data_IF_505889202607
#
_entry.id   IF_505889202607
#
_cell.length_a   1.000
_cell.length_b   1.000
_cell.length_c   1.000
_cell.angle_alpha   90.00
_cell.angle_beta   90.00
_cell.angle_gamma   90.00
#
_symmetry.space_group_name_H-M   'P 1'
#
loop_
_entity.id
_entity.type
_entity.pdbx_description
1 polymer ?
#
# COMPACT_ATOMS: atom_id res chain seq x y z
N UNK A 1 40.56 -24.39 34.87
CA UNK A 1 39.76 -25.40 34.44
C UNK A 1 38.98 -25.45 33.60
N UNK A 2 38.53 -26.32 32.71
CA UNK A 2 37.82 -26.59 31.68
C UNK A 2 36.57 -27.28 31.44
N UNK A 3 36.10 -26.50 30.88
CA UNK A 3 35.05 -27.73 29.90
C UNK A 3 34.05 -26.20 29.38
N UNK A 4 33.24 -26.02 28.09
CA UNK A 4 33.68 -26.61 26.58
C UNK A 4 32.07 -27.31 26.66
N UNK A 5 31.37 -27.42 26.11
CA UNK A 5 30.35 -28.29 24.87
C UNK A 5 28.53 -26.88 24.90
N UNK A 6 29.10 -27.00 23.41
CA UNK A 6 28.48 -27.66 22.16
C UNK A 6 27.02 -28.39 22.16
N UNK A 7 26.32 -27.86 21.83
CA UNK A 7 25.63 -28.26 20.22
C UNK A 7 24.44 -28.11 20.09
N UNK A 8 23.92 -27.73 18.36
CA UNK A 8 22.68 -28.54 17.73
C UNK A 8 21.76 -27.34 17.42
N UNK A 9 21.79 -27.25 16.22
CA UNK A 9 20.85 -27.00 14.80
C UNK A 9 19.78 -27.43 15.20
N UNK A 10 18.32 -27.45 15.14
CA UNK A 10 17.37 -28.30 14.30
C UNK A 10 16.33 -27.25 14.21
N UNK A 11 16.63 -26.66 12.36
CA UNK A 11 15.78 -25.81 12.30
C UNK A 11 14.89 -27.07 10.75
N UNK A 12 13.58 -27.41 11.31
CA UNK A 12 12.80 -27.97 10.54
C UNK A 12 12.06 -26.56 9.02
N UNK A 13 12.41 -27.75 8.08
CA UNK A 13 11.79 -27.92 6.65
C UNK A 13 10.41 -28.20 6.80
N UNK A 14 9.96 -27.54 5.96
CA UNK A 14 8.89 -27.94 5.45
C UNK A 14 7.50 -27.24 5.01
N UNK A 15 6.98 -26.63 4.18
CA UNK A 15 5.70 -26.29 3.64
C UNK A 15 5.38 -25.55 2.58
N UNK A 16 5.63 -26.33 1.51
CA UNK A 16 4.57 -26.20 0.30
C UNK A 16 3.27 -26.06 -0.10
N UNK A 17 2.42 -24.89 -0.01
CA UNK A 17 1.12 -25.45 -0.75
C UNK A 17 0.99 -24.08 -1.51
N UNK A 18 0.58 -24.71 -2.59
CA UNK A 18 0.27 -23.73 -3.46
C UNK A 18 -0.95 -23.28 -3.56
N UNK A 19 -0.94 -22.32 -4.26
CA UNK A 19 -2.09 -20.71 -4.44
C UNK A 19 -2.59 -21.07 -5.97
N UNK A 20 -4.33 -21.36 -6.03
CA UNK A 20 -5.03 -21.63 -6.74
C UNK A 20 -5.39 -19.84 -7.08
N UNK A 21 -5.47 -19.17 -8.10
CA UNK A 21 -6.17 -18.10 -8.20
C UNK A 21 -7.61 -18.41 -9.03
N UNK A 22 -8.87 -18.13 -8.77
CA UNK A 22 -9.88 -17.59 -9.37
C UNK A 22 -9.74 -16.55 -10.12
N UNK A 23 -10.44 -16.65 -11.29
CA UNK A 23 -10.19 -15.21 -12.38
C UNK A 23 -11.82 -14.00 -11.52
N UNK A 24 -11.56 -13.01 -12.16
CA UNK A 24 -12.28 -11.71 -11.82
C UNK A 24 -13.17 -11.11 -13.09
N UNK A 25 -13.79 -10.92 -13.60
CA UNK A 25 -14.48 -10.37 -14.53
C UNK A 25 -14.01 -9.02 -15.20
N UNK A 26 -13.87 -9.16 -16.27
CA UNK A 26 -13.62 -7.58 -16.94
C UNK A 26 -14.81 -7.09 -17.16
N UNK A 27 -14.56 -5.39 -16.67
CA UNK A 27 -15.19 -3.98 -16.87
C UNK A 27 -14.76 -3.20 -17.86
N UNK A 28 -14.85 -2.66 -18.67
CA UNK A 28 -13.89 -1.78 -20.12
C UNK A 28 -14.41 -0.12 -19.73
N UNK A 29 -13.84 0.54 -19.65
CA UNK A 29 -14.04 1.52 -19.79
C UNK A 29 -13.29 2.46 -20.85
N UNK A 30 -13.33 3.45 -21.87
CA UNK A 30 -12.91 4.00 -23.10
C UNK A 30 -12.92 5.87 -22.91
N UNK A 31 -11.82 6.11 -22.99
CA UNK A 31 -11.78 7.35 -23.37
C UNK A 31 -10.16 8.07 -23.57
N UNK A 32 -10.00 8.50 -24.50
CA UNK A 32 -8.68 8.94 -25.51
C UNK A 32 -7.51 9.84 -25.08
N UNK A 33 -6.17 9.59 -24.69
CA UNK A 33 -5.20 10.12 -24.83
C UNK A 33 -4.02 10.41 -25.95
N UNK A 34 -3.81 11.59 -26.32
CA UNK A 34 -2.65 12.53 -27.34
C UNK A 34 -1.75 11.51 -27.26
N UNK A 35 -1.13 11.65 -28.85
CA UNK A 35 0.22 11.64 -28.64
C UNK A 35 0.94 12.17 -28.75
N UNK A 36 1.84 11.58 -27.83
CA UNK A 36 3.50 11.80 -28.19
C UNK A 36 4.33 10.52 -28.64
N UNK A 37 5.18 11.22 -29.92
CA UNK A 37 5.71 10.05 -30.56
C UNK A 37 7.08 9.63 -30.11
N UNK A 38 6.99 7.67 -30.16
CA UNK A 38 7.99 7.45 -29.51
C UNK A 38 8.06 6.63 -30.37
N UNK A 39 8.85 6.16 -31.28
CA UNK A 39 9.37 5.54 -32.46
C UNK A 39 9.90 3.84 -31.47
N UNK A 40 8.99 3.02 -31.19
CA UNK A 40 9.16 1.73 -30.23
C UNK A 40 8.84 0.72 -31.10
N UNK A 41 9.61 -0.10 -31.58
CA UNK A 41 9.89 -1.97 -32.71
C UNK A 41 8.41 -2.18 -32.18
N UNK A 42 7.73 -2.79 -32.45
CA UNK A 42 6.23 -3.52 -32.63
C UNK A 42 7.10 -5.35 -32.54
N UNK A 43 7.30 -5.45 -31.87
CA UNK A 43 7.58 -6.55 -31.29
C UNK A 43 5.57 -7.15 -31.14
N UNK A 44 4.70 -8.03 -32.45
CA UNK A 44 3.49 -8.78 -32.43
C UNK A 44 3.42 -10.30 -31.36
N UNK A 45 3.20 -9.89 -29.96
CA UNK A 45 2.45 -11.28 -30.23
C UNK A 45 1.60 -12.17 -30.85
N UNK A 46 2.11 -12.87 -31.78
CA UNK A 46 0.78 -13.80 -31.47
C UNK A 46 0.57 -15.23 -31.25
N UNK A 47 -0.39 -15.14 -30.50
CA UNK A 47 -0.70 -16.23 -30.10
C UNK A 47 -1.05 -17.77 -30.81
N UNK A 48 -0.09 -18.38 -31.08
CA UNK A 48 -0.83 -19.37 -31.99
C UNK A 48 -1.74 -20.56 -30.91
N UNK A 49 -3.05 -20.72 -31.50
CA UNK A 49 -3.69 -22.25 -31.27
C UNK A 49 -2.46 -23.03 -31.73
N UNK A 50 -2.31 -24.17 -31.43
CA UNK A 50 -2.10 -25.48 -32.29
C UNK A 50 -3.48 -26.22 -32.18
N UNK A 51 -3.79 -26.26 -33.50
CA UNK A 51 -4.66 -27.27 -34.22
C UNK A 51 -3.98 -27.78 -35.60
N UNK A 52 -3.71 -29.23 -35.14
CA UNK A 52 -2.98 -29.97 -35.72
C UNK A 52 -3.90 -30.76 -36.80
N UNK A 53 -4.08 -29.75 -38.50
CA UNK A 53 -5.21 -30.15 -39.21
C UNK A 53 -5.09 -29.44 -40.23
N UNK A 54 -3.87 -29.04 -41.46
CA UNK A 54 -4.10 -29.26 -42.90
C UNK A 54 -2.97 -28.18 -43.33
N UNK A 55 -2.50 -29.17 -44.18
CA UNK A 55 -1.14 -28.52 -44.86
C UNK A 55 -1.66 -27.47 -46.08
N UNK A 56 -1.09 -26.02 -45.48
CA UNK A 56 -0.98 -25.33 -46.28
C UNK A 56 0.25 -25.33 -47.12
N UNK A 57 0.43 -25.10 -47.91
CA UNK A 57 0.79 -24.41 -49.38
C UNK A 57 2.11 -23.46 -48.79
N UNK A 58 3.52 -23.56 -48.96
CA UNK A 58 4.57 -23.25 -48.52
C UNK A 58 4.84 -21.98 -49.42
N UNK A 59 3.96 -20.64 -49.22
CA UNK A 59 4.58 -19.08 -49.68
C UNK A 59 5.69 -18.96 -49.20
N UNK A 60 6.11 -18.76 -50.04
CA UNK A 60 7.64 -18.72 -49.97
C UNK A 60 7.82 -17.19 -49.31
N UNK A 61 8.93 -17.93 -47.80
CA UNK A 61 9.36 -17.18 -46.60
C UNK A 61 10.90 -16.43 -47.40
N UNK A 62 10.64 -15.13 -47.87
CA UNK A 62 11.53 -13.94 -47.93
C UNK A 62 12.48 -14.25 -47.19
N UNK A 63 14.04 -14.73 -47.52
CA UNK A 63 14.60 -15.57 -46.92
C UNK A 63 15.59 -14.51 -46.28
N UNK A 64 15.32 -14.04 -45.07
CA UNK A 64 16.15 -13.26 -43.98
C UNK A 64 17.52 -13.06 -44.68
N UNK A 65 17.78 -11.61 -45.15
CA UNK A 65 19.10 -11.43 -45.78
C UNK A 65 19.90 -11.65 -44.98
N UNK A 66 21.41 -12.67 -45.02
CA UNK A 66 22.09 -12.99 -43.80
C UNK A 66 22.76 -11.79 -43.72
N UNK A 67 23.41 -11.44 -42.76
CA UNK A 67 24.21 -10.58 -42.18
C UNK A 67 25.04 -10.70 -43.34
N UNK A 68 25.93 -9.48 -43.83
CA UNK A 68 26.76 -8.79 -44.56
C UNK A 68 28.17 -9.56 -43.83
N UNK A 69 28.94 -9.95 -44.76
CA UNK A 69 30.76 -10.61 -44.50
C UNK A 69 31.18 -9.79 -44.38
N UNK A 70 31.95 -10.23 -43.39
CA UNK A 70 32.12 -9.50 -42.24
C UNK A 70 33.86 -8.50 -42.92
N UNK A 71 34.08 -7.65 -43.55
CA UNK A 71 35.19 -6.91 -43.62
C UNK A 71 36.40 -7.56 -43.33
N UNK A 72 37.14 -8.48 -42.84
CA UNK A 72 38.43 -7.92 -42.01
C UNK A 72 39.51 -7.14 -42.90
N UNK A 73 40.06 -6.51 -43.78
CA UNK A 73 40.26 -5.72 -44.28
C UNK A 73 40.33 -4.31 -43.86
N UNK A 74 39.27 -4.18 -42.92
CA UNK A 74 39.24 -3.07 -41.86
C UNK A 74 39.47 -2.99 -40.72
N UNK A 75 39.57 -4.05 -40.17
CA UNK A 75 40.09 -4.10 -38.71
C UNK A 75 41.10 -3.46 -38.19
N UNK A 76 41.07 -2.53 -37.70
CA UNK A 76 42.04 -2.12 -37.07
C UNK A 76 41.81 -2.52 -35.57
N UNK A 77 43.01 -3.67 -35.19
CA UNK A 77 43.13 -4.23 -33.92
C UNK A 77 44.08 -3.12 -32.97
N UNK A 78 42.97 -2.60 -32.57
CA UNK A 78 43.82 -1.19 -31.44
C UNK A 78 44.00 -2.55 -30.21
N UNK A 79 45.02 -2.36 -29.47
CA UNK A 79 45.31 -2.85 -28.63
C UNK A 79 44.08 -2.41 -27.31
N UNK A 80 43.26 -2.95 -26.77
CA UNK A 80 42.52 -2.71 -25.70
C UNK A 80 42.97 -3.22 -23.92
N UNK A 81 42.37 -2.68 -23.27
CA UNK A 81 43.01 -2.37 -21.97
C UNK A 81 41.20 -2.73 -21.56
N UNK A 82 41.08 -4.03 -20.87
CA UNK A 82 40.11 -3.62 -19.85
C UNK A 82 40.23 -3.13 -18.99
N UNK A 83 39.37 -1.73 -18.78
CA UNK A 83 39.27 -1.09 -17.33
C UNK A 83 37.58 -1.17 -16.63
N UNK A 84 37.54 -1.09 -15.54
CA UNK A 84 36.25 -0.95 -14.46
C UNK A 84 35.41 0.08 -15.21
N UNK A 85 34.16 0.60 -15.30
CA UNK A 85 33.72 1.48 -15.64
C UNK A 85 33.42 2.15 -14.41
N UNK A 86 33.41 1.62 -13.37
CA UNK A 86 33.13 2.55 -11.74
C UNK A 86 34.72 2.99 -11.17
N UNK A 87 34.74 4.06 -10.84
CA UNK A 87 36.27 4.28 -9.83
C UNK A 87 36.01 3.41 -8.52
N UNK A 88 35.01 3.17 -8.15
CA UNK A 88 34.30 2.23 -6.83
C UNK A 88 34.59 1.28 -7.14
N UNK A 89 35.16 0.34 -8.21
CA UNK A 89 34.73 -0.86 -8.30
C UNK A 89 35.16 -1.80 -7.37
N UNK A 90 36.50 -1.43 -6.98
CA UNK A 90 37.13 -2.67 -6.00
C UNK A 90 36.50 -2.13 -4.46
N UNK A 91 34.90 -1.53 -4.55
CA UNK A 91 34.13 -1.64 -3.13
C UNK A 91 32.83 -2.56 -3.16
N UNK A 92 33.06 -2.61 -1.62
CA UNK A 92 31.84 -4.16 -1.84
C UNK A 92 30.61 -3.63 -1.82
N UNK A 93 30.22 -2.28 -2.55
CA UNK A 93 29.16 -1.74 -2.93
C UNK A 93 29.43 -0.70 -4.15
N UNK A 94 29.85 -0.81 -4.83
CA UNK A 94 30.52 0.28 -6.41
C UNK A 94 29.41 1.21 -6.76
N UNK A 95 27.95 0.54 -7.38
CA UNK A 95 26.88 1.53 -7.74
C UNK A 95 26.22 2.52 -6.49
N UNK A 96 25.98 2.05 -5.65
CA UNK A 96 26.27 2.87 -4.29
C UNK A 96 26.87 4.06 -3.98
N UNK A 97 28.23 3.81 -4.30
CA UNK A 97 29.44 5.03 -4.19
C UNK A 97 29.09 5.80 -5.32
N UNK A 98 29.06 5.29 -6.33
CA UNK A 98 28.95 6.13 -7.30
C UNK A 98 28.27 7.28 -7.29
N UNK A 99 26.53 6.73 -6.64
CA UNK A 99 26.03 7.54 -6.25
C UNK A 99 26.39 8.76 -5.49
N UNK A 100 27.34 8.29 -4.41
CA UNK A 100 27.17 9.83 -2.68
C UNK A 100 28.10 10.37 -3.57
N UNK A 101 29.43 10.14 -4.17
CA UNK A 101 30.48 10.35 -5.00
C UNK A 101 29.81 12.02 -5.21
N UNK A 102 28.88 11.43 -6.63
CA UNK A 102 28.23 12.31 -7.62
C UNK A 102 27.20 13.23 -7.02
N UNK A 103 26.40 13.11 -5.41
CA UNK A 103 26.16 13.93 -4.58
C UNK A 103 27.01 15.02 -3.67
N UNK A 104 28.04 14.51 -3.29
CA UNK A 104 29.37 14.80 -2.09
C UNK A 104 29.53 16.03 -3.71
N UNK A 105 30.38 15.64 -4.60
CA UNK A 105 30.77 16.70 -5.53
C UNK A 105 29.42 17.89 -5.47
N UNK A 106 28.43 17.63 -6.07
CA UNK A 106 27.50 18.54 -5.56
C UNK A 106 27.42 19.39 -4.56
N UNK A 107 27.31 18.86 -3.78
CA UNK A 107 27.33 19.38 -2.32
C UNK A 107 28.67 20.12 -2.34
N UNK A 108 30.02 19.68 -2.82
CA UNK A 108 31.08 20.30 -2.58
C UNK A 108 31.30 22.02 -3.71
N UNK A 109 30.66 21.34 -4.87
CA UNK A 109 30.43 22.64 -5.40
C UNK A 109 29.11 23.62 -5.55
N UNK A 110 28.75 23.15 -4.67
CA UNK A 110 28.01 24.30 -4.35
C UNK A 110 27.78 24.48 -2.32
N UNK A 111 28.25 24.15 -1.95
CA UNK A 111 28.50 24.45 -0.51
C UNK A 111 27.93 25.91 0.13
N UNK A 112 28.70 27.06 -0.87
CA UNK A 112 28.61 28.31 -0.40
C UNK A 112 27.20 29.09 -0.19
N UNK A 113 26.32 28.03 -1.36
CA UNK A 113 24.84 28.71 -1.24
C UNK A 113 24.18 28.52 -0.44
N UNK A 114 23.30 29.54 0.55
CA UNK A 114 22.82 29.82 1.77
C UNK A 114 21.68 28.63 1.27
N UNK A 115 21.16 28.39 2.93
CA UNK A 115 20.35 27.17 3.37
C UNK A 115 19.35 27.81 3.71
N UNK A 116 17.98 27.27 3.80
CA UNK A 116 16.66 27.48 4.26
C UNK A 116 16.14 26.44 5.70
N UNK A 117 15.81 26.87 6.38
CA UNK A 117 15.48 26.14 7.64
C UNK A 117 14.22 25.36 7.20
N UNK A 118 14.67 23.72 7.89
CA UNK A 118 14.33 22.60 7.38
C UNK A 118 12.92 22.64 7.27
N UNK A 119 11.99 23.06 7.73
CA UNK A 119 10.49 23.21 7.69
C UNK A 119 10.34 23.69 6.38
N UNK A 120 10.69 24.71 6.05
CA UNK A 120 10.39 25.27 4.99
C UNK A 120 11.18 24.87 3.51
N UNK A 121 11.82 23.74 3.79
CA UNK A 121 12.26 23.19 2.43
C UNK A 121 11.33 22.52 2.08
N UNK A 122 11.54 22.47 0.30
CA UNK A 122 10.46 21.27 -0.09
C UNK A 122 10.22 20.49 0.68
N UNK A 123 9.48 19.21 0.51
CA UNK A 123 8.79 18.26 1.06
C UNK A 123 8.95 17.44 -0.04
N UNK A 124 9.95 16.64 -0.21
CA UNK A 124 10.54 15.09 -1.22
C UNK A 124 9.98 14.13 -0.45
N UNK A 125 9.72 13.25 -1.26
CA UNK A 125 9.62 11.60 -1.23
C UNK A 125 10.64 10.78 -1.60
N UNK A 126 11.24 10.97 -0.95
CA UNK A 126 12.84 10.61 -1.45
C UNK A 126 12.50 8.54 -0.95
N UNK A 127 13.63 7.71 -1.85
CA UNK A 127 13.32 6.47 -1.64
C UNK A 127 13.60 5.92 -0.46
N UNK A 128 13.18 4.87 -0.19
CA UNK A 128 13.30 4.10 1.00
C UNK A 128 14.35 3.05 1.13
N UNK A 129 15.42 3.05 2.17
CA UNK A 129 16.20 1.99 1.89
C UNK A 129 16.07 0.52 1.02
N UNK A 130 14.97 -0.18 1.03
CA UNK A 130 14.95 -1.31 0.50
C UNK A 130 14.21 -1.20 -0.58
N UNK A 131 13.90 0.00 -1.43
CA UNK A 131 13.57 0.22 -2.65
C UNK A 131 14.83 0.80 -3.33
N UNK A 132 15.68 1.41 -2.04
CA UNK A 132 16.91 1.96 -3.29
C UNK A 132 18.03 0.63 -3.35
N UNK A 133 17.85 0.00 -2.57
CA UNK A 133 18.48 -1.60 -2.63
C UNK A 133 18.19 -2.69 -4.01
N UNK A 134 16.47 -2.46 -4.19
CA UNK A 134 16.13 -3.10 -5.51
C UNK A 134 16.97 -2.48 -6.81
N UNK A 135 16.67 -0.89 -6.56
CA UNK A 135 17.19 -0.42 -7.68
C UNK A 135 18.29 -0.67 -8.26
N UNK A 136 19.29 -1.17 -6.78
CA UNK A 136 21.07 -1.07 -7.47
C UNK A 136 21.06 -2.36 -7.49
N UNK A 137 20.39 -3.08 -7.03
CA UNK A 137 20.69 -4.71 -6.61
C UNK A 137 21.95 -5.23 -5.90
N UNK A 138 22.40 -4.03 -4.95
CA UNK A 138 23.33 -4.20 -4.15
C UNK A 138 22.71 -4.22 -2.33
N UNK A 139 23.31 -4.95 -1.44
CA UNK A 139 23.33 -4.70 -0.36
C UNK A 139 23.43 -3.48 0.66
N UNK A 140 22.80 -2.47 0.62
CA UNK A 140 23.42 -1.11 1.31
C UNK A 140 23.24 -1.50 3.35
N UNK A 141 24.18 -1.20 3.63
CA UNK A 141 24.01 -0.90 4.95
C UNK A 141 23.27 0.09 5.71
N UNK A 142 22.12 0.09 6.59
CA UNK A 142 21.45 1.20 6.93
C UNK A 142 22.19 2.75 7.26
N UNK A 143 23.44 2.49 7.76
CA UNK A 143 24.09 3.58 8.63
C UNK A 143 24.78 4.51 6.88
N UNK A 144 25.02 4.04 6.29
CA UNK A 144 25.22 4.39 5.16
C UNK A 144 24.31 4.86 4.29
N UNK A 145 22.96 4.25 4.15
CA UNK A 145 21.86 5.08 3.35
C UNK A 145 21.46 6.14 4.32
N UNK A 146 21.42 6.45 6.27
CA UNK A 146 21.47 7.15 6.55
C UNK A 146 22.33 8.64 6.10
N UNK A 147 23.61 8.50 5.82
CA UNK A 147 24.37 9.46 5.63
C UNK A 147 24.24 9.74 4.24
N UNK A 148 24.15 8.83 3.33
CA UNK A 148 23.03 9.47 2.04
C UNK A 148 21.83 10.25 1.85
N UNK A 149 21.03 10.04 2.50
CA UNK A 149 20.18 11.26 2.90
C UNK A 149 20.09 12.27 3.38
N UNK A 150 20.94 12.57 4.29
CA UNK A 150 21.99 13.91 4.91
C UNK A 150 22.28 14.62 4.00
N UNK A 151 23.17 13.59 2.97
CA UNK A 151 23.33 14.94 1.90
C UNK A 151 22.27 15.49 1.10
N UNK A 152 21.58 14.33 0.21
CA UNK A 152 20.18 14.65 -0.34
C UNK A 152 19.44 15.96 0.73
N UNK A 153 19.28 15.74 1.98
CA UNK A 153 18.60 16.71 2.61
C UNK A 153 19.74 18.14 2.54
N UNK A 154 20.56 17.76 2.93
CA UNK A 154 21.60 19.25 2.93
C UNK A 154 21.31 20.10 1.09
N UNK A 155 21.26 19.39 0.58
CA UNK A 155 20.99 19.78 -1.09
C UNK A 155 19.97 20.33 -1.58
N UNK A 156 18.65 19.24 -0.84
CA UNK A 156 17.38 20.26 -0.94
C UNK A 156 16.84 21.54 0.03
N UNK A 157 17.56 21.78 0.81
CA UNK A 157 18.14 23.28 2.03
C UNK A 157 18.41 24.20 0.99
N UNK A 158 19.00 24.15 -0.14
CA UNK A 158 19.58 25.24 -0.99
C UNK A 158 18.30 26.01 -0.98
N UNK A 159 17.85 27.47 -1.20
CA UNK A 159 17.17 28.71 -1.46
C UNK A 159 16.94 28.23 -2.58
N UNK A 160 14.97 27.63 -3.26
CA UNK A 160 14.71 27.54 -4.22
C UNK A 160 15.06 28.49 -5.61
N UNK A 161 15.37 29.54 -5.36
CA UNK A 161 15.63 30.93 -6.28
C UNK A 161 17.07 30.32 -6.76
N UNK A 162 18.05 29.95 -5.87
CA UNK A 162 19.60 30.02 -6.40
C UNK A 162 19.36 28.16 -6.55
N UNK A 163 18.74 27.61 -6.61
CA UNK A 163 18.61 26.06 -6.75
C UNK A 163 18.96 25.69 -8.29
N UNK A 164 20.44 25.16 -8.37
CA UNK A 164 21.32 24.76 -9.47
C UNK A 164 20.12 23.94 -10.61
N UNK A 165 20.09 23.86 -11.93
CA UNK A 165 19.90 22.94 -12.74
C UNK A 165 19.84 21.49 -12.25
N UNK A 166 21.49 21.29 -12.30
CA UNK A 166 22.44 20.21 -11.95
C UNK A 166 21.62 19.28 -10.93
N UNK A 167 21.82 20.31 -9.36
CA UNK A 167 20.81 19.72 -8.51
C UNK A 167 19.73 18.91 -8.24
N UNK A 168 18.90 20.19 -9.18
CA UNK A 168 17.63 19.75 -9.32
C UNK A 168 17.39 18.49 -10.19
N UNK A 169 18.07 18.08 -11.08
CA UNK A 169 18.05 16.63 -11.72
C UNK A 169 18.39 15.63 -10.89
N UNK A 170 19.79 15.79 -9.99
CA UNK A 170 19.98 14.68 -9.09
C UNK A 170 19.50 14.66 -8.10
N UNK A 171 18.37 15.45 -7.32
CA UNK A 171 17.50 15.03 -6.28
C UNK A 171 16.20 14.74 -6.92
N UNK A 172 15.80 15.03 -8.37
CA UNK A 172 14.27 14.32 -8.95
C UNK A 172 14.56 12.74 -8.90
N UNK A 173 16.08 12.22 -9.40
CA UNK A 173 16.22 11.04 -9.36
C UNK A 173 16.59 10.20 -8.12
N UNK A 174 16.24 10.65 -7.12
CA UNK A 174 16.01 9.82 -5.83
C UNK A 174 14.35 9.88 -5.31
N UNK A 175 13.60 10.25 -5.95
CA UNK A 175 12.53 10.58 -5.42
C UNK A 175 11.72 9.09 -5.98
N UNK A 176 10.86 8.86 -5.20
CA UNK A 176 10.35 7.85 -5.10
C UNK A 176 9.24 7.76 -6.26
N UNK A 177 9.34 7.14 -7.57
CA UNK A 177 7.77 6.91 -8.62
C UNK A 177 6.35 6.91 -7.51
N UNK A 178 5.80 7.49 -8.35
CA UNK A 178 4.16 7.92 -7.30
C UNK A 178 4.30 8.31 -6.39
N UNK A 179 3.43 9.08 -5.94
CA UNK A 179 2.52 10.44 -4.96
C UNK A 179 2.27 9.17 -3.68
N UNK A 180 3.71 9.10 -2.76
CA UNK A 180 2.83 8.13 -1.65
C UNK A 180 1.76 8.39 -0.72
N UNK A 181 1.71 10.28 -1.50
CA UNK A 181 0.76 10.97 -0.34
C UNK A 181 -1.00 10.94 -1.11
N UNK A 182 -0.63 10.66 -2.57
CA UNK A 182 -1.99 10.55 -3.16
C UNK A 182 -2.94 9.60 -2.56
N UNK A 183 -3.03 8.86 -1.67
CA UNK A 183 -3.65 7.59 -1.86
C UNK A 183 -4.41 8.32 -0.17
N UNK A 184 -5.38 8.89 -0.81
CA UNK A 184 -6.40 9.81 0.17
C UNK A 184 -7.63 9.07 -0.13
N UNK A 185 -8.77 8.31 0.19
CA UNK A 185 -9.60 8.12 0.69
C UNK A 185 -10.81 9.03 -0.36
N UNK A 186 -11.74 8.62 -1.00
CA UNK A 186 -12.52 9.97 -1.99
C UNK A 186 -13.25 10.54 -0.50
N UNK A 187 -13.90 11.24 -0.63
CA UNK A 187 -14.36 11.84 0.79
C UNK A 187 -15.85 11.32 0.56
N UNK A 188 -16.60 11.83 1.32
CA UNK A 188 -18.19 10.63 1.33
C UNK A 188 -18.74 11.92 1.23
N UNK A 189 -19.64 11.38 0.55
CA UNK A 189 -20.55 12.65 0.40
C UNK A 189 -22.04 12.16 0.49
N UNK A 190 -23.27 13.39 0.99
CA UNK A 190 -24.44 12.68 1.29
C UNK A 190 -25.42 12.46 -0.02
N UNK A 191 -26.41 11.77 0.18
CA UNK A 191 -27.17 11.56 -0.90
C UNK A 191 -28.01 12.62 -1.28
N UNK A 192 -28.56 12.56 -2.74
CA UNK A 192 -29.92 13.37 -3.13
C UNK A 192 -30.60 13.13 -2.25
N UNK A 193 -31.21 12.30 -1.24
CA UNK A 193 -31.88 12.64 -0.25
C UNK A 193 -31.93 13.09 0.81
N UNK A 194 -30.50 13.63 0.97
CA UNK A 194 -30.02 14.33 2.07
C UNK A 194 -29.58 13.15 3.14
N UNK A 195 -29.47 11.73 2.85
CA UNK A 195 -29.40 10.22 3.65
C UNK A 195 -27.67 10.40 3.72
N UNK A 196 -27.07 9.54 4.97
CA UNK A 196 -25.73 9.79 4.73
C UNK A 196 -25.40 8.43 5.32
N UNK A 197 -25.04 7.69 4.21
CA UNK A 197 -24.37 5.91 4.56
C UNK A 197 -23.76 5.67 5.20
N UNK A 198 -23.62 4.96 6.25
CA UNK A 198 -23.12 4.03 7.40
C UNK A 198 -22.57 2.88 7.13
N UNK A 199 -21.71 2.39 7.15
CA UNK A 199 -21.36 0.94 6.99
C UNK A 199 -20.73 0.63 8.30
N UNK A 200 -20.66 -0.68 9.36
CA UNK A 200 -19.86 -1.29 10.48
C UNK A 200 -20.03 -2.82 10.76
N UNK A 201 -19.45 -2.89 11.46
CA UNK A 201 -19.09 -4.38 11.58
C UNK A 201 -18.45 -4.96 12.64
N UNK A 202 -19.17 -6.41 13.01
CA UNK A 202 -18.64 -6.21 14.65
C UNK A 202 -18.69 -7.81 14.78
N UNK A 203 -17.81 -8.85 14.85
CA UNK A 203 -17.81 -10.43 14.44
C UNK A 203 -18.30 -10.41 13.75
N UNK A 204 -19.10 -11.10 13.60
CA UNK A 204 -19.83 -11.55 12.30
C UNK A 204 -21.47 -11.30 11.67
N UNK A 205 -21.50 -9.93 12.78
CA UNK A 205 -22.48 -8.97 12.25
C UNK A 205 -22.08 -7.90 11.18
N UNK A 206 -23.17 -7.63 10.51
CA UNK A 206 -22.84 -6.66 9.11
C UNK A 206 -23.84 -5.39 9.70
N UNK A 207 -23.51 -4.32 9.69
CA UNK A 207 -24.86 -3.33 9.57
C UNK A 207 -24.62 -2.30 8.63
N UNK A 208 -25.49 -2.02 7.81
CA UNK A 208 -25.78 -0.51 7.06
C UNK A 208 -26.95 0.26 7.23
N UNK A 209 -26.57 0.91 7.81
CA UNK A 209 -27.21 2.75 8.35
C UNK A 209 -27.78 3.46 7.26
N UNK A 210 -28.88 4.73 6.91
CA UNK A 210 -29.22 5.43 6.78
C UNK A 210 -29.28 6.20 7.91
N UNK A 211 -28.43 7.52 7.64
CA UNK A 211 -28.63 8.49 8.54
C UNK A 211 -29.72 9.65 7.95
N UNK A 212 -30.25 10.33 8.65
CA UNK A 212 -31.30 11.38 7.73
C UNK A 212 -31.94 12.29 9.03
N UNK A 213 -31.69 13.12 8.69
CA UNK A 213 -32.50 14.72 9.55
C UNK A 213 -33.44 14.33 9.82
N UNK A 214 -33.79 14.59 11.02
CA UNK A 214 -35.59 14.30 11.84
C UNK A 214 -35.21 14.31 13.00
N UNK A 215 -36.56 13.79 13.50
CA UNK A 215 -36.83 13.96 14.96
C UNK A 215 -36.69 12.75 15.95
N UNK A 216 -35.58 11.96 15.66
CA UNK A 216 -34.70 10.55 16.59
C UNK A 216 -35.50 9.42 16.10
N UNK A 217 -36.17 9.40 15.31
CA UNK A 217 -36.90 7.84 15.25
C UNK A 217 -36.12 6.69 14.49
N UNK A 218 -36.06 5.47 15.49
CA UNK A 218 -34.76 4.95 15.33
C UNK A 218 -35.38 3.32 14.62
N UNK A 219 -35.63 2.62 13.44
CA UNK A 219 -35.61 1.87 13.02
C UNK A 219 -34.57 0.65 12.62
N UNK A 220 -34.75 -0.83 13.19
CA UNK A 220 -33.43 -1.85 13.07
C UNK A 220 -34.23 -2.84 12.61
N UNK A 221 -34.07 -3.51 11.14
CA UNK A 221 -35.21 -4.17 10.43
C UNK A 221 -36.09 -4.07 10.20
N UNK A 222 -37.01 -2.68 9.59
CA UNK A 222 -38.51 -2.74 9.99
C UNK A 222 -39.00 -2.51 11.46
N UNK A 223 -38.36 -2.65 12.30
CA UNK A 223 -38.75 -2.72 13.81
C UNK A 223 -38.30 -1.85 14.67
N UNK A 224 -39.40 -1.05 15.39
CA UNK A 224 -38.57 -0.32 16.58
C UNK A 224 -37.35 -0.70 17.47
N UNK A 225 -36.50 0.08 17.86
CA UNK A 225 -35.25 -0.24 18.76
C UNK A 225 -35.58 -0.96 19.71
N UNK A 226 -36.80 -1.08 20.61
CA UNK A 226 -37.38 -1.76 21.55
C UNK A 226 -37.34 -3.14 21.38
N UNK A 227 -38.29 -3.48 20.41
CA UNK A 227 -38.37 -4.74 20.21
C UNK A 227 -37.36 -5.36 19.39
N UNK A 228 -36.22 -4.94 18.76
CA UNK A 228 -35.47 -5.24 18.47
C UNK A 228 -33.94 -5.65 18.81
N UNK A 229 -34.11 -4.58 20.10
CA UNK A 229 -33.54 -4.88 21.40
C UNK A 229 -33.97 -4.83 22.05
N UNK A 230 -34.16 -6.53 22.81
CA UNK A 230 -34.57 -6.35 24.27
C UNK A 230 -33.83 -5.85 25.32
N UNK A 231 -32.97 -5.71 25.15
CA UNK A 231 -32.10 -5.35 26.61
C UNK A 231 -31.38 -3.58 26.41
N UNK A 232 -31.86 -3.07 27.62
CA UNK A 232 -31.32 -1.58 27.69
C UNK A 232 -30.12 -1.67 26.96
N UNK A 233 -29.06 -2.31 27.55
CA UNK A 233 -27.77 -1.90 27.04
C UNK A 233 -27.24 -2.01 25.62
N UNK A 234 -27.99 -2.82 24.93
CA UNK A 234 -27.55 -3.09 23.18
C UNK A 234 -28.23 -1.59 22.64
N UNK A 235 -29.47 -1.21 23.28
CA UNK A 235 -30.05 -0.20 22.48
C UNK A 235 -29.40 0.99 23.12
N UNK A 236 -28.71 1.63 24.61
CA UNK A 236 -27.88 2.52 24.79
C UNK A 236 -26.41 2.35 23.52
N UNK A 237 -26.08 1.16 23.69
CA UNK A 237 -24.82 1.09 22.56
C UNK A 237 -25.07 1.04 21.03
N UNK A 238 -26.14 0.88 20.53
CA UNK A 238 -26.80 1.36 19.43
C UNK A 238 -26.21 2.41 18.86
N UNK A 239 -27.11 3.74 20.02
CA UNK A 239 -27.12 5.22 19.83
C UNK A 239 -26.23 5.67 20.50
N UNK A 240 -25.00 5.29 21.22
CA UNK A 240 -24.06 5.62 21.64
C UNK A 240 -23.31 6.58 20.74
N UNK A 241 -23.13 6.70 19.51
CA UNK A 241 -22.45 7.68 18.28
C UNK A 241 -23.50 8.88 18.77
N UNK A 242 -24.84 8.98 18.57
CA UNK A 242 -25.63 9.88 18.88
C UNK A 242 -25.91 10.89 20.11
N UNK A 243 -25.55 9.87 21.31
CA UNK A 243 -25.54 10.39 22.73
C UNK A 243 -24.40 10.95 23.18
N UNK A 244 -23.26 10.83 22.68
CA UNK A 244 -22.28 11.33 22.78
C UNK A 244 -21.90 12.75 22.07
N UNK A 245 -22.85 12.75 21.10
CA UNK A 245 -22.55 13.98 20.28
C UNK A 245 -23.99 14.94 20.29
N UNK A 246 -24.92 14.49 21.55
CA UNK A 246 -25.83 15.03 21.76
C UNK A 246 -27.04 15.42 20.47
N UNK A 247 -27.04 14.41 19.81
CA UNK A 247 -27.61 14.32 18.58
C UNK A 247 -28.95 13.41 18.12
N UNK A 248 -29.02 13.12 19.76
CA UNK A 248 -30.26 12.16 19.31
C UNK A 248 -31.81 12.41 18.84
N UNK A 249 -31.93 13.76 18.92
CA UNK A 249 -33.19 14.14 18.56
C UNK A 249 -33.15 14.85 17.43
N UNK A 250 -32.17 14.65 16.60
CA UNK A 250 -31.52 15.30 15.11
C UNK A 250 -31.87 14.80 14.06
N UNK A 251 -31.80 13.20 13.97
CA UNK A 251 -31.63 12.19 13.47
C UNK A 251 -32.62 11.13 13.68
N UNK A 252 -33.18 10.61 12.31
CA UNK A 252 -33.46 9.38 12.29
C UNK A 252 -32.68 8.88 11.42
N UNK A 253 -32.74 7.36 12.23
CA UNK A 253 -31.56 6.07 11.80
C UNK A 253 -32.47 5.16 11.38
N UNK A 254 -32.18 3.94 9.85
CA UNK A 254 -32.73 3.58 9.70
C UNK A 254 -31.92 2.04 9.47
N UNK A 255 -31.76 1.47 9.87
CA UNK A 255 -30.77 0.30 10.50
C UNK A 255 -30.87 -1.14 9.62
N UNK A 256 -30.42 -1.67 8.40
CA UNK A 256 -30.63 -3.14 8.16
C UNK A 256 -28.94 -3.57 8.67
N UNK A 257 -29.30 -4.72 9.44
CA UNK A 257 -28.40 -5.85 9.72
C UNK A 257 -28.96 -6.86 9.54
N UNK A 258 -27.38 -7.98 9.42
CA UNK A 258 -27.56 -9.01 9.38
C UNK A 258 -26.10 -9.82 9.85
N UNK A 259 -26.76 -11.15 10.13
CA UNK A 259 -25.56 -11.87 10.60
C UNK A 259 -25.06 -12.26 12.21
N UNK A 260 -24.28 -12.73 12.87
CA UNK A 260 -23.92 -12.90 14.07
C UNK A 260 -24.93 -12.84 15.06
N UNK A 261 -25.10 -11.92 16.74
CA UNK A 261 -26.03 -11.98 17.68
C UNK A 261 -26.16 -10.46 18.04
N UNK A 262 -27.57 -10.47 18.82
CA UNK A 262 -27.58 -9.33 19.38
C UNK A 262 -26.56 -7.95 19.57
N UNK A 263 -26.08 -8.64 20.41
CA UNK A 263 -24.92 -7.64 21.19
C UNK A 263 -23.89 -7.26 19.89
N UNK A 264 -23.57 -8.54 19.16
CA UNK A 264 -22.55 -8.11 17.71
C UNK A 264 -23.29 -7.16 16.88
N UNK A 265 -25.08 -7.15 16.60
CA UNK A 265 -25.32 -6.15 15.56
C UNK A 265 -25.64 -4.94 16.39
N UNK A 266 -25.94 -4.93 17.91
CA UNK A 266 -25.65 -3.44 18.38
C UNK A 266 -24.78 -2.73 18.19
N UNK A 267 -23.52 -3.63 18.31
CA UNK A 267 -21.96 -2.58 18.41
C UNK A 267 -21.97 -2.17 16.62
N UNK A 268 -21.96 -3.48 15.64
CA UNK A 268 -22.13 -2.82 14.71
C UNK A 268 -23.17 -2.02 13.78
N UNK A 269 -23.68 -1.68 14.90
CA UNK A 269 -24.69 -0.42 14.31
C UNK A 269 -24.26 0.92 14.67
N UNK A 270 -23.29 1.09 16.10
CA UNK A 270 -23.03 2.28 16.17
C UNK A 270 -21.62 2.52 15.98
N UNK A 271 -20.71 1.43 15.04
CA UNK A 271 -19.92 2.10 14.08
C UNK A 271 -20.20 2.86 13.39
N UNK A 272 -21.75 2.23 12.59
CA UNK A 272 -22.54 2.77 10.82
C UNK A 272 -22.91 3.84 11.49
N UNK A 273 -23.67 4.13 12.53
CA UNK A 273 -24.27 5.34 12.72
C UNK A 273 -22.89 6.47 13.22
N UNK A 274 -22.20 5.90 13.79
CA UNK A 274 -21.19 7.28 13.58
C UNK A 274 -20.55 7.52 12.39
N UNK A 275 -20.02 6.57 11.67
CA UNK A 275 -19.79 6.95 10.01
C UNK A 275 -20.20 7.52 9.42
N UNK A 276 -21.71 6.91 9.51
CA UNK A 276 -23.11 8.35 8.74
C UNK A 276 -23.17 9.34 9.24
N UNK A 277 -22.58 10.13 10.71
CA UNK A 277 -22.67 10.87 11.28
C UNK A 277 -21.47 11.93 10.59
N UNK A 278 -20.43 11.63 10.51
CA UNK A 278 -19.02 12.20 9.78
C UNK A 278 -19.36 12.60 8.60
N UNK A 279 -20.15 11.98 7.77
CA UNK A 279 -20.84 12.40 6.39
C UNK A 279 -20.69 13.70 6.54
N UNK A 280 -22.24 13.66 7.26
CA UNK A 280 -22.95 14.83 7.78
C UNK A 280 -21.87 16.20 8.35
N UNK A 281 -21.59 15.56 9.69
CA UNK A 281 -20.49 16.48 10.31
C UNK A 281 -19.20 16.31 10.62
N UNK A 282 -18.74 16.45 9.69
CA UNK A 282 -16.66 15.98 9.69
C UNK A 282 -16.20 16.58 10.51
N UNK A 283 -16.51 17.44 11.69
CA UNK A 283 -15.98 18.04 12.35
C UNK A 283 -16.08 17.59 14.22
N UNK A 284 -17.23 16.38 14.43
CA UNK A 284 -17.33 15.98 15.09
C UNK A 284 -16.42 14.61 15.27
N UNK A 285 -15.50 14.22 14.03
CA UNK A 285 -14.39 12.87 14.36
C UNK A 285 -13.56 13.27 15.68
N UNK A 286 -13.17 14.28 16.01
CA UNK A 286 -12.34 14.17 17.59
C UNK A 286 -13.10 13.78 18.38
N UNK A 287 -14.32 14.26 18.60
CA UNK A 287 -15.36 13.81 19.71
C UNK A 287 -15.70 12.15 19.75
N UNK A 288 -16.50 12.14 18.32
CA UNK A 288 -16.45 10.41 18.49
C UNK A 288 -15.25 9.62 18.24
N UNK A 289 -14.08 9.74 18.23
CA UNK A 289 -12.94 9.39 18.19
C UNK A 289 -12.71 9.00 19.63
N UNK A 290 -12.58 9.75 20.86
CA UNK A 290 -12.59 9.91 22.02
C UNK A 290 -13.73 9.05 22.67
N UNK A 291 -15.25 9.00 22.40
CA UNK A 291 -16.05 8.24 22.52
C UNK A 291 -15.59 6.68 22.24
N UNK A 292 -14.53 6.21 21.30
CA UNK A 292 -14.63 5.44 21.36
C UNK A 292 -15.35 4.02 19.63
N UNK A 293 -16.50 4.88 19.15
CA UNK A 293 -17.10 4.70 18.19
C UNK A 293 -16.66 4.23 16.75
N UNK A 294 -15.63 4.85 16.16
CA UNK A 294 -14.80 5.24 15.00
C UNK A 294 -13.89 4.04 15.17
N UNK A 295 -13.51 3.38 16.15
CA UNK A 295 -12.59 2.21 15.62
C UNK A 295 -13.71 0.83 15.51
N UNK A 296 -12.63 0.67 14.57
CA UNK A 296 -13.32 -0.99 14.23
C UNK A 296 -12.75 -2.27 15.35
N UNK A 297 -13.78 -2.38 16.10
CA UNK A 297 -13.21 -3.85 17.17
C UNK A 297 -12.82 -5.00 16.44
N UNK A 298 -11.45 -5.46 16.25
CA UNK A 298 -10.93 -6.54 15.44
C UNK A 298 -11.53 -7.73 16.22
N UNK A 299 -11.85 -8.16 17.65
CA UNK A 299 -11.17 -9.07 18.50
C UNK A 299 -12.98 -9.85 17.43
N UNK A 300 -12.41 -11.08 17.00
CA UNK A 300 -12.89 -12.18 16.81
C UNK A 300 -13.15 -13.71 17.53
N UNK A 301 -13.94 -14.43 16.99
CA UNK A 301 -13.64 -15.88 17.67
C UNK A 301 -12.43 -16.31 16.94
N UNK A 302 -11.82 -16.78 18.21
CA UNK A 302 -10.50 -17.79 17.21
C UNK A 302 -11.23 -19.08 17.16
N UNK A 303 -10.73 -19.90 16.20
CA UNK A 303 -10.85 -21.39 16.06
C UNK A 303 -10.06 -22.08 16.72
N UNK A 304 -10.90 -23.45 16.73
CA UNK A 304 -10.46 -24.64 17.77
C UNK A 304 -9.44 -25.04 17.38
N UNK A 305 -8.45 -25.39 17.98
CA UNK A 305 -6.58 -26.18 17.32
C UNK A 305 -6.72 -27.26 17.75
N UNK A 306 -5.92 -28.61 17.18
CA UNK A 306 -6.07 -29.79 17.50
C UNK A 306 -5.03 -29.94 18.83
N UNK A 307 -5.66 -30.88 19.38
CA UNK A 307 -5.08 -31.11 20.80
C UNK A 307 -5.89 -30.25 21.86
N UNK A 308 -6.47 -29.38 21.64
CA UNK A 308 -7.43 -28.27 22.66
C UNK A 308 -8.73 -28.55 22.44
N UNK A 309 -9.33 -28.63 23.67
CA UNK A 309 -10.50 -28.65 24.04
C UNK A 309 -11.36 -27.55 23.28
N UNK A 310 -11.13 -26.38 23.17
CA UNK A 310 -11.89 -25.25 22.43
C UNK A 310 -10.64 -24.11 22.17
N UNK A 311 -10.49 -23.23 21.68
CA UNK A 311 -9.32 -22.18 20.88
C UNK A 311 -8.01 -22.23 21.95
N UNK A 312 -8.25 -22.00 23.17
CA UNK A 312 -7.49 -22.16 24.16
C UNK A 312 -7.51 -23.19 25.14
N UNK A 313 -8.41 -23.58 25.92
CA UNK A 313 -8.69 -24.70 26.80
C UNK A 313 -7.93 -25.93 26.50
N UNK A 314 -6.79 -26.39 27.26
CA UNK A 314 -6.52 -27.59 26.91
C UNK A 314 -7.02 -28.99 27.78
N UNK A 315 -7.27 -30.03 27.62
CA UNK A 315 -7.70 -31.10 28.29
C UNK A 315 -6.72 -31.11 29.69
N UNK A 316 -7.34 -31.70 30.78
CA UNK A 316 -6.45 -32.15 31.60
C UNK A 316 -5.10 -32.74 31.57
N UNK A 317 -4.14 -31.97 31.80
CA UNK A 317 -2.89 -32.45 32.14
C UNK A 317 -2.46 -33.39 33.22
N UNK A 318 -2.05 -34.75 32.78
CA UNK A 318 -1.79 -35.98 34.07
C UNK A 318 0.04 -36.07 33.71
N UNK A 319 0.93 -35.70 34.84
CA UNK A 319 1.97 -35.78 35.19
C UNK A 319 2.58 -36.57 35.50
N UNK A 320 2.09 -38.09 35.72
CA UNK A 320 2.63 -39.09 36.21
C UNK A 320 4.13 -39.26 35.91
#
# INVERSE_FOLDING_TARGET
>A
MALQRSTCLARAVQGVYGAVPRPSLFQTSTSPILRTSSQYLNQKKHQNNFSTSARRHAEELELSQAAPEIDFKNFIIRPARIVPASPAYFSGSPKFIDHQIKLERLLEKYAQLPTVQPGEARRMAWFKLAQFRDLLGEPIPAKKYKNFQKVLQRLNRIQPQLLPGDVRQALYSYVRPGNPYANKPAPKQVDEFGRARGKGKRKESSAVVYLVEGEGEVLVNDKNIVDAFPRVHDRESALWALRCTHRLDKYNVWAKVSGGGVTGQAEAITLAVARALMVHEPALKPVLRQAGVITVDARRVERKKPGHVKARKMPTWVKR
#
